data_IF_760312531875
#
_entry.id   IF_760312531875
#
_cell.length_a   1.000
_cell.length_b   1.000
_cell.length_c   1.000
_cell.angle_alpha   90.00
_cell.angle_beta   90.00
_cell.angle_gamma   90.00
#
_symmetry.space_group_name_H-M   'P 1'
#
loop_
_entity.id
_entity.type
_entity.pdbx_description
1 polymer ?
#
# COMPACT_ATOMS: atom_id res chain seq x y z
N UNK A 1 3.80 -11.44 -4.79
CA UNK A 1 3.69 -9.91 -5.14
C UNK A 1 4.45 -9.17 -5.64
N UNK A 2 5.51 -9.20 -5.04
CA UNK A 2 6.65 -8.89 -5.88
C UNK A 2 6.98 -8.93 -7.29
N UNK A 3 6.94 -10.27 -7.16
CA UNK A 3 7.26 -10.49 -8.79
C UNK A 3 6.09 -10.14 -9.76
N UNK A 4 4.57 -10.03 -9.64
CA UNK A 4 3.78 -10.47 -10.59
C UNK A 4 3.95 -8.42 -10.39
N UNK A 5 4.20 -7.43 -9.38
CA UNK A 5 4.50 -6.13 -9.81
C UNK A 5 5.60 -6.23 -10.94
N UNK A 6 6.33 -7.16 -10.77
CA UNK A 6 7.26 -6.70 -11.53
C UNK A 6 7.37 -7.16 -13.15
N UNK A 7 6.64 -8.32 -13.17
CA UNK A 7 5.58 -8.73 -14.54
C UNK A 7 4.85 -7.89 -15.04
N UNK A 8 4.10 -6.97 -14.70
CA UNK A 8 3.17 -5.82 -14.73
C UNK A 8 3.89 -4.77 -15.70
N UNK A 9 4.96 -4.27 -15.08
CA UNK A 9 5.99 -3.09 -15.10
C UNK A 9 6.19 -3.70 -16.08
N UNK A 10 7.13 -4.49 -16.36
CA UNK A 10 8.33 -5.48 -17.34
C UNK A 10 6.56 -4.90 -19.18
N UNK A 11 5.72 -5.28 -18.67
CA UNK A 11 5.27 -5.53 -19.97
C UNK A 11 4.34 -4.46 -20.63
N UNK A 12 4.34 -3.61 -19.51
CA UNK A 12 4.04 -2.16 -19.82
C UNK A 12 5.10 -1.14 -20.43
N UNK A 13 6.59 -1.70 -20.31
CA UNK A 13 7.64 -0.37 -20.81
C UNK A 13 8.36 -1.47 -21.13
N UNK A 14 7.84 -1.69 -22.84
CA UNK A 14 8.73 -1.84 -23.74
C UNK A 14 10.00 -1.07 -24.14
N UNK A 15 11.10 -1.27 -24.63
CA UNK A 15 12.81 -0.58 -24.85
C UNK A 15 12.37 0.10 -26.05
N UNK A 16 11.60 -0.23 -26.80
CA UNK A 16 10.70 0.81 -27.73
C UNK A 16 10.20 1.83 -27.33
N UNK A 17 9.22 1.70 -26.92
CA UNK A 17 8.10 3.29 -25.87
C UNK A 17 8.77 3.61 -24.94
N UNK A 18 10.02 3.19 -24.31
CA UNK A 18 11.06 4.30 -23.62
C UNK A 18 11.70 5.00 -24.52
N UNK A 19 12.42 4.71 -25.95
CA UNK A 19 12.95 5.86 -26.71
C UNK A 19 12.63 6.81 -27.52
N UNK A 20 11.29 6.69 -26.89
CA UNK A 20 10.20 7.68 -27.50
C UNK A 20 9.73 8.79 -26.56
N UNK A 21 10.05 8.84 -25.49
CA UNK A 21 9.78 9.74 -23.98
C UNK A 21 11.05 11.21 -24.12
N UNK A 22 10.20 11.92 -25.20
CA UNK A 22 10.56 13.52 -25.28
C UNK A 22 9.51 14.11 -25.60
N UNK A 23 8.70 14.55 -24.23
CA UNK A 23 7.78 15.63 -24.37
C UNK A 23 7.18 15.65 -23.15
N UNK A 24 6.72 16.97 -22.88
CA UNK A 24 5.64 17.67 -21.40
C UNK A 24 4.77 16.22 -20.70
N UNK A 25 5.03 16.01 -19.46
CA UNK A 25 4.15 15.37 -19.13
C UNK A 25 2.96 16.14 -18.31
N UNK A 26 1.95 15.48 -18.37
CA UNK A 26 0.56 15.73 -17.94
C UNK A 26 -0.40 14.12 -17.08
N UNK A 27 -0.70 15.11 -16.20
CA UNK A 27 -1.63 14.32 -15.19
C UNK A 27 -2.78 13.72 -15.74
N UNK A 28 -3.02 12.52 -15.64
CA UNK A 28 -4.00 11.72 -16.19
C UNK A 28 -5.65 11.94 -16.60
N UNK A 29 -5.96 12.81 -15.48
CA UNK A 29 -7.40 13.41 -15.43
C UNK A 29 -7.36 14.43 -16.32
N UNK A 30 -6.22 14.99 -16.96
CA UNK A 30 -6.64 16.51 -17.59
C UNK A 30 -6.78 16.01 -19.16
N UNK A 31 -6.87 14.47 -19.54
CA UNK A 31 -6.81 14.05 -20.79
C UNK A 31 -8.56 14.37 -21.25
N UNK A 32 -8.89 15.16 -20.86
CA UNK A 32 -10.75 15.81 -21.44
C UNK A 32 -10.48 16.88 -23.01
N UNK A 33 -10.83 15.64 -24.05
CA UNK A 33 -11.27 16.30 -25.34
C UNK A 33 -11.33 18.20 -25.34
N UNK A 34 -11.64 18.59 -24.01
CA UNK A 34 -11.27 20.19 -23.55
C UNK A 34 -10.07 20.42 -23.38
N UNK A 35 -9.85 19.95 -22.71
CA UNK A 35 -7.85 19.97 -22.76
C UNK A 35 -7.27 20.36 -24.13
N UNK A 36 -7.27 18.78 -24.84
CA UNK A 36 -6.91 19.02 -26.04
C UNK A 36 -7.05 20.10 -26.82
N UNK A 37 -8.47 20.60 -26.83
CA UNK A 37 -9.23 21.87 -27.82
C UNK A 37 -8.47 22.76 -27.18
N UNK A 38 -8.62 23.24 -25.73
CA UNK A 38 -7.70 24.54 -25.89
C UNK A 38 -6.29 24.84 -25.86
N UNK A 39 -5.50 23.75 -25.98
CA UNK A 39 -4.31 23.59 -26.01
C UNK A 39 -3.87 24.03 -27.80
N UNK A 40 -4.52 23.30 -28.52
CA UNK A 40 -4.91 23.49 -29.88
C UNK A 40 -5.19 25.10 -30.30
N UNK A 41 -6.09 25.17 -29.46
CA UNK A 41 -6.40 26.86 -29.75
C UNK A 41 -5.68 27.87 -29.57
N UNK A 42 -4.88 27.82 -28.62
CA UNK A 42 -3.72 28.68 -27.62
C UNK A 42 -2.47 28.80 -28.61
N UNK A 43 -2.56 27.25 -29.10
CA UNK A 43 -1.26 26.94 -30.23
C UNK A 43 -1.20 27.37 -31.58
N UNK A 44 -2.64 27.79 -32.12
CA UNK A 44 -2.89 28.48 -33.61
C UNK A 44 -3.03 27.34 -34.52
N UNK A 45 -3.18 25.88 -34.13
CA UNK A 45 -3.40 24.31 -34.57
C UNK A 45 -4.11 24.16 -34.80
N UNK A 46 -4.39 24.64 -36.36
CA UNK A 46 -6.33 24.06 -37.21
C UNK A 46 -6.34 22.57 -36.89
N UNK A 47 -5.61 21.85 -36.90
CA UNK A 47 -5.61 20.28 -37.52
C UNK A 47 -5.93 19.80 -35.93
N UNK A 48 -7.09 19.03 -36.16
CA UNK A 48 -6.43 17.59 -35.16
C UNK A 48 -6.43 16.26 -34.73
N UNK A 49 -5.49 16.23 -35.66
CA UNK A 49 -4.14 15.32 -35.98
C UNK A 49 -2.98 16.24 -35.30
N UNK A 50 -3.15 16.26 -33.66
CA UNK A 50 -2.08 16.66 -32.97
C UNK A 50 -1.71 15.09 -32.48
N UNK A 51 -0.39 14.40 -33.02
CA UNK A 51 0.17 13.58 -32.52
C UNK A 51 1.01 14.37 -31.56
N UNK A 52 0.62 14.69 -30.59
CA UNK A 52 1.35 15.27 -29.29
C UNK A 52 1.69 13.51 -28.61
N UNK A 53 2.86 13.07 -28.61
CA UNK A 53 3.12 12.01 -27.68
C UNK A 53 2.54 12.44 -26.37
N UNK A 54 1.53 11.96 -26.11
CA UNK A 54 0.80 11.70 -24.53
C UNK A 54 1.48 11.13 -23.87
N UNK A 55 2.74 11.37 -23.14
CA UNK A 55 3.31 10.54 -22.15
C UNK A 55 2.88 10.63 -20.58
N UNK A 56 2.31 9.14 -20.33
CA UNK A 56 1.73 8.78 -18.88
C UNK A 56 2.54 9.44 -18.21
N UNK A 57 2.20 10.22 -16.79
CA UNK A 57 3.31 10.51 -15.78
C UNK A 57 3.58 8.93 -15.36
N UNK A 58 5.02 8.93 -14.99
CA UNK A 58 5.77 7.44 -14.72
C UNK A 58 5.34 7.29 -13.61
N UNK A 59 4.63 8.16 -12.71
CA UNK A 59 4.36 7.59 -11.15
C UNK A 59 2.72 7.40 -11.33
N UNK A 60 2.28 7.34 -12.39
CA UNK A 60 0.60 7.23 -12.78
C UNK A 60 0.87 5.63 -13.08
N UNK A 61 2.02 5.30 -14.24
CA UNK A 61 2.16 3.93 -14.52
C UNK A 61 2.62 2.86 -13.69
N UNK A 62 3.28 3.21 -12.68
CA UNK A 62 3.51 2.75 -11.04
C UNK A 62 2.87 2.54 -10.51
N UNK A 63 1.71 3.45 -10.16
CA UNK A 63 0.56 3.30 -9.84
C UNK A 63 -0.65 1.95 -10.58
N UNK A 64 -0.08 2.14 -11.91
CA UNK A 64 -1.34 1.02 -12.34
C UNK A 64 -1.09 -0.45 -12.27
N UNK A 65 0.36 0.05 -12.14
CA UNK A 65 1.33 -1.79 -11.85
C UNK A 65 0.93 -2.64 -10.51
N UNK A 66 0.19 -1.62 -9.24
CA UNK A 66 0.19 -1.50 -8.12
C UNK A 66 -1.63 -1.99 -7.76
N UNK A 67 -2.43 -1.65 -8.92
CA UNK A 67 -3.32 -1.58 -8.83
C UNK A 67 -3.73 -2.92 -9.87
N UNK A 68 -3.37 -3.24 -10.82
CA UNK A 68 -3.03 -4.67 -11.14
C UNK A 68 -3.08 -5.46 -10.59
N UNK A 69 -2.26 -5.85 -9.51
CA UNK A 69 -1.52 -6.36 -8.32
C UNK A 69 -2.75 -6.73 -7.59
N UNK A 70 -3.11 -5.44 -7.04
CA UNK A 70 -4.27 -5.31 -6.19
C UNK A 70 -5.45 -6.10 -6.53
N UNK A 71 -5.95 -5.47 -7.66
CA UNK A 71 -7.37 -6.38 -8.46
C UNK A 71 -7.35 -7.62 -9.26
N UNK A 72 -6.02 -8.06 -9.35
CA UNK A 72 -6.02 -9.57 -9.62
C UNK A 72 -6.68 -10.45 -9.00
N UNK A 73 -7.02 -11.46 -9.62
CA UNK A 73 -8.15 -12.68 -8.60
C UNK A 73 -6.86 -13.81 -8.11
N UNK A 74 -5.63 -13.30 -8.49
CA UNK A 74 -4.77 -14.36 -7.77
C UNK A 74 -4.36 -14.15 -6.65
N UNK A 75 -3.51 -15.32 -6.07
CA UNK A 75 -3.37 -15.58 -4.28
C UNK A 75 -2.47 -14.18 -3.94
N UNK A 76 -2.17 -13.42 -4.50
CA UNK A 76 -1.38 -12.57 -3.86
C UNK A 76 -2.07 -10.88 -4.31
N UNK A 77 -2.95 -10.89 -5.35
CA UNK A 77 -3.94 -9.99 -5.23
C UNK A 77 -5.30 -9.78 -4.19
N UNK A 78 -5.56 -11.05 -3.66
CA UNK A 78 -6.20 -11.49 -3.14
C UNK A 78 -5.99 -11.32 -1.49
N UNK A 79 -4.28 -11.76 -1.09
CA UNK A 79 -3.95 -11.13 -0.07
C UNK A 79 -3.52 -9.96 0.21
N UNK A 80 -3.05 -8.88 -1.03
CA UNK A 80 -3.08 -7.61 -0.94
C UNK A 80 -4.30 -7.06 -0.75
N UNK A 81 -5.78 -7.19 -1.28
CA UNK A 81 -7.15 -6.88 -0.63
C UNK A 81 -7.46 -7.17 0.44
N UNK A 82 -7.18 -8.35 1.26
CA UNK A 82 -7.20 -9.07 3.01
C UNK A 82 -6.20 -7.93 3.46
N UNK A 83 -5.00 -7.28 2.97
CA UNK A 83 -4.59 -6.71 4.21
C UNK A 83 -4.89 -5.43 4.30
N UNK A 84 -5.29 -4.36 2.92
CA UNK A 84 -6.13 -3.62 2.66
C UNK A 84 -7.65 -3.15 3.84
N UNK A 85 -8.25 -4.22 3.11
CA UNK A 85 -9.10 -4.64 4.63
C UNK A 85 -9.01 -4.48 5.99
N UNK A 86 -8.23 -5.16 6.48
CA UNK A 86 -7.04 -4.95 7.98
C UNK A 86 -6.78 -3.48 8.22
N UNK A 87 -6.55 -2.76 7.65
CA UNK A 87 -5.30 -1.70 7.59
C UNK A 87 -7.01 -0.76 7.40
N UNK A 88 -8.26 -0.63 7.09
CA UNK A 88 -9.34 -0.06 7.20
C UNK A 88 -10.26 -0.58 8.30
N UNK A 89 -9.82 -1.48 8.70
CA UNK A 89 -10.46 -1.32 10.20
C UNK A 89 -10.22 -0.45 11.09
N UNK A 90 -8.59 0.14 10.89
CA UNK A 90 -8.32 1.00 11.97
C UNK A 90 -9.21 2.51 11.67
N UNK A 91 -9.53 2.84 10.48
CA UNK A 91 -10.50 4.16 10.09
C UNK A 91 -11.63 3.65 10.33
N UNK A 92 -11.88 2.70 10.79
CA UNK A 92 -13.87 2.38 10.41
C UNK A 92 -14.02 2.49 12.28
N UNK A 93 -12.85 1.89 12.86
CA UNK A 93 -13.14 2.10 14.58
C UNK A 93 -12.86 3.35 15.30
N UNK A 94 -11.60 4.22 14.45
CA UNK A 94 -11.08 5.16 15.29
C UNK A 94 -10.78 6.62 14.59
N UNK A 95 -11.54 6.74 13.62
CA UNK A 95 -11.23 7.58 12.60
C UNK A 95 -12.91 8.68 13.07
N UNK A 96 -13.43 8.55 13.86
CA UNK A 96 -14.63 9.43 13.69
C UNK A 96 -15.02 9.11 15.37
N UNK A 97 -16.44 10.03 15.73
CA UNK A 97 -17.29 9.89 16.86
C UNK A 97 -16.49 9.47 18.15
N UNK A 98 -16.89 8.63 18.68
CA UNK A 98 -16.23 8.12 20.07
C UNK A 98 -14.78 7.03 20.00
N UNK A 99 -14.51 6.84 18.40
CA UNK A 99 -13.61 6.10 18.92
C UNK A 99 -12.21 6.90 18.45
N UNK A 100 -12.32 8.11 17.82
CA UNK A 100 -11.79 8.64 17.52
C UNK A 100 -11.11 10.28 19.18
N UNK A 101 -12.21 10.15 19.96
CA UNK A 101 -12.20 11.07 21.20
C UNK A 101 -11.41 9.98 21.94
N UNK A 102 -11.79 8.55 21.84
CA UNK A 102 -10.82 7.59 23.03
C UNK A 102 -9.34 7.27 21.88
N UNK A 103 -9.01 7.89 21.17
CA UNK A 103 -7.84 7.57 20.31
C UNK A 103 -7.09 9.14 20.79
N UNK A 104 -7.20 9.97 20.76
CA UNK A 104 -6.68 11.46 21.36
C UNK A 104 -6.82 11.53 22.94
N UNK A 105 -7.87 10.83 23.97
CA UNK A 105 -7.85 10.34 25.15
C UNK A 105 -6.29 9.46 25.18
N UNK A 106 -6.11 8.81 24.30
CA UNK A 106 -4.78 7.43 24.81
C UNK A 106 -3.43 8.47 24.35
N UNK A 107 -3.57 9.54 23.14
CA UNK A 107 -2.35 9.79 22.63
C UNK A 107 -3.21 11.41 21.54
N UNK A 108 -2.82 12.60 22.10
CA UNK A 108 -3.27 13.64 21.71
C UNK A 108 -2.56 13.62 20.08
N UNK A 109 -1.47 13.26 20.20
CA UNK A 109 -0.37 13.60 19.04
C UNK A 109 -0.69 12.60 17.97
N UNK A 110 -1.44 11.64 18.20
CA UNK A 110 -1.96 10.55 16.98
C UNK A 110 -2.84 10.61 16.31
N UNK A 111 -2.43 11.03 15.12
CA UNK A 111 -3.31 11.03 13.83
C UNK A 111 -4.47 10.49 13.34
N UNK A 112 -5.73 10.66 13.02
CA UNK A 112 -6.89 9.89 12.45
C UNK A 112 -6.07 9.05 11.43
N UNK A 113 -6.85 7.75 11.60
CA UNK A 113 -6.51 7.03 11.04
C UNK A 113 -7.26 7.25 9.51
N UNK A 114 -6.94 6.97 8.29
CA UNK A 114 -7.52 7.01 6.53
C UNK A 114 -7.57 6.11 5.95
N UNK A 115 -8.54 6.14 5.62
CA UNK A 115 -9.05 4.35 4.74
C UNK A 115 -8.35 4.54 3.54
N UNK A 116 -7.61 3.38 2.92
CA UNK A 116 -7.48 3.31 1.16
C UNK A 116 -8.22 3.80 1.08
N UNK A 117 -7.99 4.59 -0.24
CA UNK A 117 -9.16 4.93 -1.24
C UNK A 117 -8.33 5.13 -2.87
N UNK A 118 -9.58 4.10 -3.32
CA UNK A 118 -9.18 3.48 -4.81
C UNK A 118 -8.71 4.70 -5.79
N UNK A 119 -8.96 5.47 -5.22
CA UNK A 119 -8.84 6.70 -6.68
C UNK A 119 -7.64 8.07 -5.86
N UNK A 120 -6.59 7.18 -4.97
CA UNK A 120 -5.52 7.89 -5.05
C UNK A 120 -4.15 6.57 -5.49
N UNK A 121 -3.13 7.33 -5.36
CA UNK A 121 -2.21 7.08 -5.58
C UNK A 121 -1.67 5.94 -4.24
N UNK A 122 -0.89 4.88 -4.78
CA UNK A 122 -0.26 3.75 -3.88
C UNK A 122 0.21 4.85 -2.89
N UNK A 123 1.54 5.81 -3.34
CA UNK A 123 2.32 6.10 -2.38
C UNK A 123 1.34 7.07 -0.76
N UNK A 124 0.01 7.33 -1.86
CA UNK A 124 -0.91 7.60 -0.32
C UNK A 124 -1.22 6.76 0.75
N UNK A 125 -1.51 5.46 0.35
CA UNK A 125 -1.60 3.93 0.97
C UNK A 125 -0.51 3.57 1.56
N UNK A 126 0.37 3.94 1.01
CA UNK A 126 1.63 3.23 1.67
C UNK A 126 1.95 4.45 3.40
N UNK A 127 1.85 5.38 2.95
CA UNK A 127 1.36 6.79 4.24
C UNK A 127 0.89 6.34 5.11
N UNK A 128 -0.47 5.79 4.99
CA UNK A 128 -1.63 5.23 5.45
C UNK A 128 -0.56 4.18 6.55
N UNK A 129 -0.40 3.10 5.92
CA UNK A 129 0.41 2.15 6.69
C UNK A 129 1.60 2.64 7.45
N UNK A 130 2.75 3.71 7.20
CA UNK A 130 3.52 4.05 7.96
C UNK A 130 3.08 4.66 9.10
N UNK A 131 1.71 5.17 9.20
CA UNK A 131 1.12 5.92 10.26
C UNK A 131 0.21 4.62 11.07
N UNK A 132 0.06 3.78 10.87
CA UNK A 132 -0.57 2.62 11.54
C UNK A 132 0.58 2.09 12.26
N UNK A 133 2.08 1.59 11.76
CA UNK A 133 2.83 0.86 12.33
C UNK A 133 3.27 1.63 13.35
N UNK A 134 3.74 3.13 13.24
CA UNK A 134 3.84 4.15 13.98
C UNK A 134 2.81 4.02 15.43
N UNK A 135 1.76 4.52 14.85
CA UNK A 135 1.05 4.76 16.23
C UNK A 135 -0.06 3.58 16.43
N UNK A 136 1.08 2.38 16.25
CA UNK A 136 0.33 0.94 16.73
C UNK A 136 -0.48 0.79 17.79
N UNK A 137 0.05 1.08 19.14
CA UNK A 137 0.16 0.71 20.52
C UNK A 137 -0.99 1.97 20.55
N UNK A 138 -0.95 3.12 20.51
CA UNK A 138 -1.69 3.82 20.54
C UNK A 138 -3.54 3.47 19.99
N UNK A 139 -3.21 3.01 19.07
CA UNK A 139 -4.48 2.94 18.01
C UNK A 139 -5.17 1.47 18.93
N UNK A 140 -4.10 0.44 19.42
CA UNK A 140 -4.70 -0.85 19.89
C UNK A 140 -5.51 -0.44 21.39
N UNK A 141 -4.42 0.06 22.16
CA UNK A 141 -5.22 1.15 23.40
C UNK A 141 -6.66 1.78 23.21
N UNK A 142 -6.55 2.77 22.42
CA UNK A 142 -7.69 3.37 22.19
C UNK A 142 -8.86 2.04 21.77
N UNK A 143 -8.85 1.00 21.19
CA UNK A 143 -9.78 0.29 20.60
C UNK A 143 -9.64 -0.85 22.19
N UNK A 144 -9.21 -1.00 23.03
CA UNK A 144 -9.22 -1.63 24.29
C UNK A 144 -10.27 -1.22 24.85
N UNK A 145 -9.83 0.27 25.19
CA UNK A 145 -10.81 1.23 25.78
C UNK A 145 -12.24 1.32 25.33
N UNK A 146 -12.15 1.41 24.41
CA UNK A 146 -13.73 1.42 23.52
C UNK A 146 -14.46 0.21 23.59
N UNK A 147 -13.67 -0.48 23.66
CA UNK A 147 -14.14 -2.02 23.96
C UNK A 147 -14.11 -3.10 25.22
N UNK A 148 -14.07 -2.02 26.15
CA UNK A 148 -13.72 -3.10 27.53
C UNK A 148 -14.45 -4.03 28.16
N UNK A 149 -15.54 -4.55 27.44
CA UNK A 149 -15.74 -5.67 27.96
C UNK A 149 -16.21 -6.62 26.51
N UNK A 150 -15.26 -6.46 25.57
CA UNK A 150 -15.02 -7.42 24.13
C UNK A 150 -15.09 -8.76 24.59
N UNK A 151 -15.44 -9.49 23.59
CA UNK A 151 -15.49 -10.89 23.23
C UNK A 151 -14.49 -11.41 22.89
N UNK A 152 -13.80 -13.05 23.28
CA UNK A 152 -12.77 -13.32 22.91
C UNK A 152 -12.84 -13.67 21.48
N UNK A 153 -14.80 -13.54 20.82
CA UNK A 153 -14.73 -14.03 19.61
C UNK A 153 -14.88 -12.82 18.15
N UNK A 154 -14.73 -11.85 19.19
CA UNK A 154 -14.77 -10.58 17.80
C UNK A 154 -13.69 -10.29 17.43
N UNK A 155 -14.33 -10.61 16.21
CA UNK A 155 -13.12 -10.64 14.47
C UNK A 155 -12.05 -9.35 14.20
N UNK A 156 -12.71 -8.35 14.98
CA UNK A 156 -12.08 -6.92 14.24
C UNK A 156 -10.64 -7.13 15.37
N UNK A 157 -10.84 -7.52 16.79
CA UNK A 157 -9.69 -7.68 17.49
C UNK A 157 -8.50 -8.35 17.01
N UNK A 158 -8.77 -9.48 16.11
CA UNK A 158 -7.93 -10.18 15.47
C UNK A 158 -7.47 -9.51 14.04
N UNK A 159 -8.13 -9.17 13.59
CA UNK A 159 -7.61 -8.32 12.50
C UNK A 159 -6.75 -7.34 12.70
N UNK A 160 -6.45 -6.41 13.56
CA UNK A 160 -5.75 -5.76 13.84
C UNK A 160 -4.73 -6.01 14.58
N UNK A 161 -4.49 -7.05 15.88
CA UNK A 161 -3.52 -7.13 16.52
C UNK A 161 -3.10 -9.19 16.32
N UNK A 162 -3.64 -9.21 15.55
CA UNK A 162 -3.37 -10.58 15.21
C UNK A 162 -1.72 -10.70 14.90
N UNK A 163 -0.65 -11.53 15.49
CA UNK A 163 0.45 -11.45 14.89
C UNK A 163 0.77 -11.75 13.46
N UNK A 164 0.04 -11.88 12.70
CA UNK A 164 0.21 -12.11 11.29
C UNK A 164 -0.39 -10.95 10.42
N UNK A 165 -0.97 -9.82 11.19
CA UNK A 165 -1.49 -8.58 11.06
C UNK A 165 -0.28 -7.95 10.64
N UNK A 166 0.64 -7.76 12.22
CA UNK A 166 1.83 -7.47 12.16
C UNK A 166 2.90 -8.12 10.86
N UNK A 167 2.82 -9.09 10.67
CA UNK A 167 3.75 -9.94 9.94
C UNK A 167 3.60 -9.11 8.46
N UNK A 168 2.28 -9.29 7.92
CA UNK A 168 2.42 -8.58 6.20
C UNK A 168 2.47 -6.98 6.43
N UNK A 169 1.77 -6.23 7.54
CA UNK A 169 2.16 -4.90 7.57
C UNK A 169 4.04 -4.68 6.91
N UNK A 170 4.74 -5.20 7.96
CA UNK A 170 6.16 -4.98 8.13
C UNK A 170 6.13 -5.31 6.67
N UNK A 171 6.41 -6.56 6.37
CA UNK A 171 6.26 -6.98 5.07
C UNK A 171 6.05 -6.05 3.72
N UNK A 172 4.96 -5.53 3.77
CA UNK A 172 3.91 -5.31 2.90
C UNK A 172 4.66 -3.24 2.65
N UNK A 173 5.00 -3.03 3.83
CA UNK A 173 5.95 -1.70 4.21
C UNK A 173 7.64 -1.90 3.50
N UNK A 174 8.21 -3.12 3.56
CA UNK A 174 9.56 -3.42 3.01
C UNK A 174 9.37 -3.35 1.81
N UNK A 175 8.52 -4.20 1.12
CA UNK A 175 8.34 -4.57 -0.32
C UNK A 175 8.11 -3.26 -1.17
N UNK A 176 7.09 -2.56 -0.67
CA UNK A 176 6.58 -1.22 -1.11
C UNK A 176 7.69 -0.56 -1.53
N UNK A 177 8.29 -0.16 -0.04
CA UNK A 177 9.10 1.39 -0.19
C UNK A 177 9.75 1.51 -1.26
N UNK A 178 10.54 0.31 -2.19
CA UNK A 178 11.55 0.79 -2.99
C UNK A 178 10.23 1.42 -4.29
N UNK A 179 9.13 0.70 -4.44
CA UNK A 179 8.17 1.10 -5.37
C UNK A 179 7.44 2.45 -5.35
N UNK A 180 7.09 3.08 -3.99
CA UNK A 180 6.79 4.08 -3.48
C UNK A 180 7.75 5.26 -3.65
N UNK A 181 8.75 4.99 -3.41
CA UNK A 181 10.32 6.05 -3.39
C UNK A 181 10.35 6.59 -4.81
N UNK A 182 10.67 5.27 -5.56
CA UNK A 182 10.67 5.87 -7.27
C UNK A 182 9.38 6.41 -7.57
N UNK A 183 8.31 6.42 -7.45
CA UNK A 183 6.56 6.68 -7.31
C UNK A 183 6.85 8.67 -7.02
N UNK A 184 7.57 8.70 -5.84
CA UNK A 184 7.32 10.13 -5.73
C UNK A 184 8.55 11.04 -5.81
N UNK A 185 9.69 9.86 -6.57
CA UNK A 185 10.65 10.82 -7.22
C UNK A 185 10.15 11.24 -8.47
N UNK A 186 9.47 10.53 -9.64
CA UNK A 186 8.89 10.77 -11.02
C UNK A 186 7.72 11.65 -10.70
N UNK A 187 7.03 12.27 -9.62
CA UNK A 187 6.03 13.11 -9.46
C UNK A 187 6.32 14.43 -9.23
N UNK A 188 8.10 14.27 -9.19
CA UNK A 188 8.51 15.84 -8.97
C UNK A 188 8.48 16.22 -10.51
N UNK A 189 8.46 17.17 -10.56
CA UNK A 189 8.49 18.17 -11.81
C UNK A 189 9.78 18.17 -12.09
N UNK A 190 10.76 18.44 -11.19
CA UNK A 190 12.19 18.35 -11.66
C UNK A 190 12.73 17.59 -12.37
N UNK A 191 12.11 16.07 -12.20
CA UNK A 191 12.49 14.70 -12.35
C UNK A 191 11.88 14.79 -14.24
N UNK A 192 13.08 14.42 -14.94
CA UNK A 192 12.34 14.33 -16.44
C UNK A 192 11.85 12.34 -15.99
N UNK A 193 11.22 12.58 -16.88
CA UNK A 193 10.27 11.10 -17.09
C UNK A 193 11.41 9.73 -17.59
N UNK A 194 12.14 10.70 -18.71
CA UNK A 194 12.99 9.14 -19.03
C UNK A 194 14.05 8.65 -17.67
N UNK A 195 14.23 9.49 -16.89
CA UNK A 195 15.21 8.71 -15.85
C UNK A 195 14.62 7.72 -15.00
N UNK A 196 13.23 7.24 -15.17
CA UNK A 196 12.74 5.82 -14.68
C UNK A 196 13.87 4.88 -14.94
N UNK A 197 13.67 4.67 -16.44
CA UNK A 197 14.77 3.67 -17.32
C UNK A 197 15.73 3.80 -16.89
N UNK A 198 16.50 4.21 -15.98
CA UNK A 198 17.72 4.46 -15.51
C UNK A 198 17.75 3.62 -13.79
N UNK A 199 16.31 4.22 -13.22
CA UNK A 199 16.36 3.65 -12.00
C UNK A 199 15.69 2.31 -11.91
N UNK A 200 15.10 1.87 -12.59
CA UNK A 200 13.76 0.67 -12.73
C UNK A 200 14.81 -0.36 -12.67
N UNK A 201 15.92 -0.81 -13.19
CA UNK A 201 16.90 -2.02 -13.32
C UNK A 201 17.20 -1.99 -11.77
N UNK A 202 17.36 -1.10 -11.08
CA UNK A 202 18.09 -1.07 -9.40
C UNK A 202 16.76 -1.41 -8.46
N UNK A 203 15.52 -0.80 -8.95
CA UNK A 203 14.21 -0.87 -8.01
C UNK A 203 14.10 -2.34 -8.61
N UNK A 204 14.11 -2.87 -9.75
CA UNK A 204 13.73 -4.32 -9.63
C UNK A 204 15.39 -4.89 -9.17
N UNK A 205 15.64 -5.08 -9.05
CA UNK A 205 16.79 -5.81 -8.66
C UNK A 205 16.45 -5.81 -6.80
N UNK A 206 16.09 -4.12 -6.38
CA UNK A 206 15.89 -4.99 -4.76
C UNK A 206 14.22 -5.63 -5.19
N UNK A 207 13.43 -5.51 -5.40
CA UNK A 207 12.34 -6.16 -5.36
C UNK A 207 12.37 -7.86 -5.47
N UNK A 208 13.46 -7.89 -6.43
CA UNK A 208 13.72 -9.90 -6.67
C UNK A 208 14.43 -10.19 -5.65
N UNK A 209 15.39 -9.54 -4.84
CA UNK A 209 15.85 -10.02 -3.81
C UNK A 209 14.62 -9.77 -2.56
N UNK A 210 13.91 -8.82 -2.24
CA UNK A 210 12.63 -8.76 -1.62
C UNK A 210 11.63 -10.38 -1.55
N UNK A 211 11.81 -11.56 -3.47
CA UNK A 211 11.62 -12.10 -3.34
C UNK A 211 11.59 -13.65 -2.89
N UNK A 212 13.50 -13.56 -3.24
CA UNK A 212 13.88 -14.57 -3.11
C UNK A 212 14.86 -14.34 -1.80
N UNK A 213 15.19 -13.56 -1.48
CA UNK A 213 15.78 -13.73 0.24
C UNK A 213 14.85 -13.06 1.16
N UNK A 214 13.27 -13.65 1.21
CA UNK A 214 12.65 -13.62 1.92
C UNK A 214 13.07 -14.37 3.23
N UNK A 215 13.04 -14.36 4.78
CA UNK A 215 12.75 -12.96 4.91
C UNK A 215 14.27 -11.65 5.15
N UNK A 216 15.26 -11.93 5.17
CA UNK A 216 16.23 -11.13 5.10
C UNK A 216 16.57 -10.42 4.69
N UNK A 217 16.01 -10.44 3.78
CA UNK A 217 15.43 -8.93 2.46
C UNK A 217 15.03 -7.70 2.97
N UNK A 218 14.16 -8.29 3.92
CA UNK A 218 12.82 -7.22 4.55
C UNK A 218 13.39 -6.67 5.75
N UNK A 219 14.15 -5.32 5.71
CA UNK A 219 14.68 -5.20 7.39
C UNK A 219 14.02 -4.92 8.05
N UNK A 220 12.33 -4.22 8.29
CA UNK A 220 11.58 -4.00 9.36
C UNK A 220 11.24 -5.50 9.81
N UNK A 221 10.98 -6.42 9.14
CA UNK A 221 10.23 -7.53 9.04
C UNK A 221 11.57 -8.75 9.86
N UNK A 222 12.16 -8.73 9.42
CA UNK A 222 13.94 -9.09 9.36
C UNK A 222 13.88 -8.77 11.05
N UNK A 223 13.97 -7.51 11.42
CA UNK A 223 14.29 -7.35 12.74
C UNK A 223 13.48 -7.83 13.90
N UNK A 224 12.13 -8.12 13.31
CA UNK A 224 11.05 -8.64 14.96
C UNK A 224 10.70 -9.89 14.32
N UNK A 225 11.44 -10.09 13.13
CA UNK A 225 10.23 -11.80 12.65
C UNK A 225 10.22 -12.77 14.24
N UNK A 226 11.69 -13.14 14.21
CA UNK A 226 11.55 -14.05 15.56
C UNK A 226 10.81 -13.66 16.69
N UNK A 227 10.31 -12.26 17.01
CA UNK A 227 9.00 -12.24 17.82
C UNK A 227 7.62 -11.92 17.63
N UNK A 228 7.49 -12.27 16.23
CA UNK A 228 6.09 -11.84 15.66
C UNK A 228 5.02 -13.16 16.25
N UNK A 229 4.77 -13.63 17.00
CA UNK A 229 4.25 -14.46 17.30
C UNK A 229 3.31 -14.69 18.59
N UNK A 230 1.78 -15.22 18.73
CA UNK A 230 0.97 -15.00 19.51
C UNK A 230 1.49 -15.20 20.72
N UNK A 231 1.02 -14.06 22.09
CA UNK A 231 1.41 -14.13 23.19
C UNK A 231 2.61 -13.25 23.40
N UNK A 232 3.73 -12.62 22.20
CA UNK A 232 4.67 -12.06 22.12
C UNK A 232 4.02 -10.54 22.34
N UNK A 233 5.22 -9.88 22.55
CA UNK A 233 4.79 -8.05 22.54
C UNK A 233 5.40 -7.22 21.52
N UNK A 234 4.96 -6.56 20.60
CA UNK A 234 5.05 -5.79 19.23
C UNK A 234 4.85 -4.46 19.77
N UNK A 235 5.48 -3.56 19.56
CA UNK A 235 5.01 -2.01 19.99
C UNK A 235 4.32 -1.90 21.50
N UNK A 236 4.91 -2.75 22.37
CA UNK A 236 3.91 -3.10 23.48
C UNK A 236 2.52 -3.36 23.86
N UNK A 237 2.01 -3.88 22.53
CA UNK A 237 1.36 -4.86 22.49
C UNK A 237 1.15 -5.90 22.63
N UNK A 238 0.86 -6.93 22.93
CA UNK A 238 0.29 -8.32 23.04
C UNK A 238 -0.23 -9.15 21.72
N UNK A 239 0.31 -9.60 21.23
CA UNK A 239 -0.14 -9.88 20.31
C UNK A 239 -0.92 -11.27 20.03
N UNK A 240 -1.99 -11.05 19.47
CA UNK A 240 -3.37 -12.39 19.32
C UNK A 240 -2.56 -13.25 18.17
N UNK A 241 -3.79 -14.57 18.27
CA UNK A 241 -3.90 -15.72 17.21
C UNK A 241 -3.60 -14.87 16.08
N UNK A 242 -2.75 -15.26 14.88
CA UNK A 242 -3.32 -15.01 14.09
C UNK A 242 -4.29 -14.96 13.30
N UNK A 243 -5.28 -13.71 12.41
CA UNK A 243 -6.88 -13.78 12.09
C UNK A 243 -6.82 -14.97 10.96
N UNK A 244 -5.78 -15.48 10.37
CA UNK A 244 -5.81 -16.15 9.32
C UNK A 244 -5.77 -17.72 9.97
N UNK A 245 -5.50 -18.11 10.89
CA UNK A 245 -5.58 -19.23 11.99
C UNK A 245 -6.66 -19.17 12.48
N UNK A 246 -7.56 -18.22 12.90
CA UNK A 246 -8.80 -18.16 13.59
C UNK A 246 -9.91 -18.26 12.27
N UNK A 247 -10.07 -17.91 11.49
CA UNK A 247 -10.89 -17.84 10.18
C UNK A 247 -11.06 -19.23 9.45
N UNK A 248 -9.87 -20.11 10.03
CA UNK A 248 -10.17 -21.41 8.84
C UNK A 248 -11.10 -22.29 9.77
N UNK A 249 -11.71 -22.53 10.91
CA UNK A 249 -12.46 -22.63 11.74
C UNK A 249 -14.30 -22.83 11.61
N UNK A 250 -14.19 -21.96 10.43
CA UNK A 250 -15.31 -22.03 9.05
C UNK A 250 -15.71 -23.27 8.19
N UNK A 251 -14.78 -23.90 8.40
CA UNK A 251 -14.19 -25.12 7.62
C UNK A 251 -13.97 -26.36 8.44
N UNK A 252 -14.77 -26.64 9.38
CA UNK A 252 -13.77 -28.13 9.78
C UNK A 252 -13.49 -27.85 11.27
N UNK A 253 -13.99 -28.24 12.46
CA UNK A 253 -13.29 -28.11 13.90
C UNK A 253 -12.30 -28.71 14.03
N UNK A 254 -11.43 -27.92 14.92
CA UNK A 254 -11.21 -28.62 16.12
C UNK A 254 -10.64 -27.41 17.36
N UNK A 255 -11.44 -26.93 18.10
CA UNK A 255 -10.71 -26.24 19.09
C UNK A 255 -9.26 -26.85 20.04
N UNK A 256 -8.56 -26.59 19.70
CA UNK A 256 -7.65 -27.17 21.22
C UNK A 256 -6.08 -26.04 21.40
N UNK A 257 -6.25 -25.33 22.49
CA UNK A 257 -5.45 -24.40 22.98
C UNK A 257 -4.84 -25.24 24.26
N UNK A 258 -3.04 -25.34 23.54
CA UNK A 258 -2.15 -25.55 24.55
C UNK A 258 -1.09 -25.11 24.30
#
# INVERSE_FOLDING_TARGET
>A
MAEMLLKVIQDNFSTDLLARLCAVSADGPYQANGFCGKLLEKLGIEDNELALPVIWDAAHILNLAVLDVKDSNTDSGQHFQRFIKRCNVFNTILANGKGFAFLQLTDSSARRPVSYACQRFASSSYEQWEKIEKSFASYWQAFDLLYPNRREDEEYQYMIAGSDFIMDLLAFLDTMKPVVDLMLRVQSLDTPVWKLKLWWPSIKALMAKASNEYPVSLPKLNKVMGSLKAGCTYNAVTLLPGWLITNVEGCGGNKTYT
#
